data_IF_194270622151
#
_entry.id   IF_194270622151
#
_cell.length_a   1.000
_cell.length_b   1.000
_cell.length_c   1.000
_cell.angle_alpha   90.00
_cell.angle_beta   90.00
_cell.angle_gamma   90.00
#
_symmetry.space_group_name_H-M   'P 1'
#
loop_
_entity.id
_entity.type
_entity.pdbx_description
1 polymer ?
#
# COMPACT_ATOMS: atom_id res chain seq x y z
N UNK A 1 -16.44 -24.17 10.94
CA UNK A 1 -15.53 -24.93 10.82
C UNK A 1 -14.65 -25.64 11.58
N UNK A 2 -14.63 -26.55 11.85
CA UNK A 2 -14.26 -27.62 13.43
C UNK A 2 -13.18 -27.53 12.99
N UNK A 3 -11.71 -27.21 13.58
CA UNK A 3 -10.11 -28.21 13.45
C UNK A 3 -10.56 -29.32 14.42
N UNK A 4 -10.19 -30.35 13.31
CA UNK A 4 -10.07 -31.26 14.20
C UNK A 4 -8.57 -32.06 14.39
N UNK A 5 -7.99 -30.78 15.06
CA UNK A 5 -6.99 -31.58 15.85
C UNK A 5 -7.20 -33.28 16.26
N UNK A 6 -6.80 -34.10 15.37
CA UNK A 6 -6.87 -35.12 16.03
C UNK A 6 -5.22 -35.49 16.45
N UNK A 7 -4.78 -35.48 17.56
CA UNK A 7 -3.37 -35.63 18.13
C UNK A 7 -3.59 -36.49 19.17
N UNK A 8 -3.00 -38.05 19.00
CA UNK A 8 -2.45 -38.50 20.07
C UNK A 8 -1.45 -38.05 20.49
N UNK A 9 -1.40 -37.10 21.51
CA UNK A 9 -0.62 -36.61 23.15
C UNK A 9 -1.37 -37.56 24.45
N UNK A 10 -1.32 -39.03 23.87
CA UNK A 10 -1.61 -39.53 25.23
C UNK A 10 -0.21 -40.28 25.75
N UNK A 11 1.00 -39.70 26.40
CA UNK A 11 1.62 -40.23 27.42
C UNK A 11 2.65 -39.15 28.28
N UNK A 12 2.76 -38.47 27.83
CA UNK A 12 3.53 -37.37 28.76
C UNK A 12 3.15 -36.42 29.75
N UNK A 13 1.72 -36.22 29.44
CA UNK A 13 0.50 -35.04 30.49
C UNK A 13 0.56 -35.64 31.86
N UNK A 14 0.82 -36.50 32.25
CA UNK A 14 0.60 -36.91 33.85
C UNK A 14 1.38 -36.48 34.95
N UNK A 15 2.30 -35.92 34.21
CA UNK A 15 3.56 -35.00 35.72
C UNK A 15 3.01 -33.97 36.36
N UNK A 16 2.68 -33.28 36.12
CA UNK A 16 2.31 -31.90 36.28
C UNK A 16 0.76 -31.93 37.14
N UNK A 17 0.70 -32.02 38.36
CA UNK A 17 -0.13 -31.56 39.28
C UNK A 17 0.26 -31.82 40.60
N UNK A 18 0.62 -31.08 41.39
CA UNK A 18 1.43 -31.19 42.77
C UNK A 18 0.31 -31.80 43.72
N UNK A 19 0.09 -32.79 44.21
CA UNK A 19 0.10 -33.93 45.82
C UNK A 19 0.44 -32.88 46.78
N UNK A 20 -0.35 -32.13 47.51
CA UNK A 20 -0.64 -31.82 48.46
C UNK A 20 -1.32 -31.63 49.42
N UNK A 21 -2.28 -32.02 49.65
CA UNK A 21 -3.42 -32.19 50.65
C UNK A 21 -2.71 -32.55 52.14
N UNK A 22 -3.15 -31.36 52.88
CA UNK A 22 -3.22 -31.10 54.53
C UNK A 22 -2.87 -31.70 55.38
N UNK A 23 -2.29 -30.65 56.40
CA UNK A 23 -1.83 -30.83 57.91
C UNK A 23 -1.32 -29.92 58.90
N UNK A 24 -2.14 -28.90 59.54
CA UNK A 24 -1.63 -28.18 61.12
C UNK A 24 -0.68 -27.14 61.11
N UNK A 25 -0.81 -26.39 62.04
CA UNK A 25 -0.15 -25.68 62.68
C UNK A 25 -0.12 -24.25 62.95
N UNK A 26 -0.83 -23.65 63.81
CA UNK A 26 -0.76 -22.16 63.95
C UNK A 26 0.05 -22.29 65.17
N UNK A 27 0.95 -21.53 65.00
CA UNK A 27 1.66 -20.88 66.44
C UNK A 27 2.14 -19.33 66.27
N UNK A 28 1.41 -18.31 67.65
CA UNK A 28 1.69 -17.17 67.87
C UNK A 28 2.94 -16.82 68.41
N UNK A 29 4.03 -16.57 68.43
CA UNK A 29 5.09 -16.12 68.66
C UNK A 29 5.94 -14.34 68.24
N UNK A 30 5.69 -13.52 69.13
CA UNK A 30 5.44 -12.02 68.96
C UNK A 30 7.00 -11.42 69.28
N UNK A 31 7.93 -11.20 68.32
CA UNK A 31 8.99 -10.28 69.16
C UNK A 31 10.34 -9.69 67.99
N UNK A 32 9.84 -8.55 68.34
CA UNK A 32 10.33 -6.44 67.77
C UNK A 32 11.08 -6.51 66.51
N UNK A 33 11.24 -6.38 65.78
CA UNK A 33 11.62 -4.50 65.44
C UNK A 33 13.55 -4.25 65.06
N UNK A 34 13.64 -3.61 63.69
CA UNK A 34 14.37 -2.84 63.04
C UNK A 34 14.11 -2.15 62.10
N UNK A 35 13.08 -1.08 61.88
CA UNK A 35 12.95 -0.27 61.04
C UNK A 35 14.90 0.17 60.39
N UNK A 36 15.19 0.21 59.51
CA UNK A 36 16.48 1.69 59.31
C UNK A 36 15.90 2.04 57.91
N UNK A 37 16.04 3.22 57.72
CA UNK A 37 15.92 4.04 56.78
C UNK A 37 16.51 4.83 55.32
N UNK A 38 15.97 5.37 54.78
CA UNK A 38 16.77 6.24 54.08
C UNK A 38 17.23 6.07 52.46
N UNK A 39 16.77 7.10 51.78
CA UNK A 39 17.50 7.28 50.00
C UNK A 39 16.38 7.44 49.40
N UNK A 40 15.66 8.64 49.59
CA UNK A 40 14.71 10.01 48.76
C UNK A 40 16.10 10.22 47.60
N UNK A 41 15.63 10.46 46.33
CA UNK A 41 15.84 11.18 45.65
C UNK A 41 14.88 11.68 44.42
N UNK A 42 13.70 12.68 44.42
CA UNK A 42 13.47 13.96 43.95
C UNK A 42 13.47 13.77 42.12
N UNK A 43 12.39 13.75 41.62
CA UNK A 43 11.59 14.63 40.39
C UNK A 43 12.18 15.70 40.54
N UNK A 44 12.93 16.22 39.18
CA UNK A 44 13.04 17.77 38.61
C UNK A 44 13.35 17.97 37.48
N UNK A 45 11.73 18.50 37.21
CA UNK A 45 11.69 19.39 36.01
C UNK A 45 13.09 20.24 35.31
N UNK A 46 13.50 20.13 34.31
CA UNK A 46 13.56 21.02 33.51
C UNK A 46 13.18 21.61 31.85
N UNK A 47 12.97 22.34 31.71
CA UNK A 47 12.34 23.12 30.06
C UNK A 47 13.75 23.57 29.11
N UNK A 48 13.36 23.72 28.19
CA UNK A 48 13.89 24.03 27.12
C UNK A 48 15.72 24.75 27.00
N UNK A 49 15.92 23.66 25.92
CA UNK A 49 17.42 24.94 25.06
C UNK A 49 17.71 24.36 23.77
N UNK A 50 17.62 25.07 22.70
CA UNK A 50 17.68 25.36 21.29
C UNK A 50 18.86 24.10 20.79
N UNK A 51 18.48 23.51 19.93
CA UNK A 51 19.31 23.05 18.68
C UNK A 51 20.40 23.58 17.89
N UNK A 52 21.07 24.77 18.09
CA UNK A 52 22.45 24.97 17.01
C UNK A 52 22.85 24.26 16.40
N UNK A 53 23.06 24.71 14.87
CA UNK A 53 23.58 24.30 13.85
C UNK A 53 25.02 24.02 13.46
N UNK A 54 25.68 23.40 13.57
CA UNK A 54 27.08 23.58 13.36
C UNK A 54 27.49 24.06 11.58
N UNK A 55 27.73 24.94 11.45
CA UNK A 55 28.59 25.57 10.15
C UNK A 55 29.87 25.17 9.63
N UNK A 56 30.19 25.17 9.09
CA UNK A 56 31.26 25.46 8.17
C UNK A 56 32.31 24.81 7.70
N UNK A 57 32.48 23.61 7.08
CA UNK A 57 33.77 23.67 5.88
C UNK A 57 33.93 23.50 4.32
N UNK A 58 34.02 24.33 3.99
CA UNK A 58 35.05 24.65 2.63
C UNK A 58 36.23 24.74 2.47
N UNK A 59 37.21 24.43 1.72
CA UNK A 59 37.10 25.38 0.29
C UNK A 59 37.08 24.71 -0.69
N UNK A 60 36.19 25.23 -2.39
CA UNK A 60 36.47 24.73 -3.75
C UNK A 60 37.69 24.48 -4.26
N UNK A 61 37.57 23.46 -5.66
CA UNK A 61 37.28 25.12 -7.18
C UNK A 61 36.11 25.52 -7.60
N UNK A 62 36.07 26.35 -8.14
CA UNK A 62 34.87 26.74 -9.30
C UNK A 62 35.39 26.06 -10.41
N UNK A 63 34.64 25.22 -11.08
CA UNK A 63 34.94 25.32 -12.96
C UNK A 63 33.38 26.12 -13.17
N UNK A 64 33.45 26.99 -13.36
CA UNK A 64 32.53 27.94 -14.58
C UNK A 64 32.84 27.03 -15.72
N UNK A 65 31.69 26.53 -16.12
CA UNK A 65 30.98 26.17 -17.61
C UNK A 65 30.05 27.41 -17.65
N UNK A 66 30.34 27.69 -18.87
CA UNK A 66 29.57 28.31 -19.71
C UNK A 66 28.39 28.28 -20.22
N UNK A 67 27.50 28.23 -20.69
CA UNK A 67 25.68 28.21 -20.84
C UNK A 67 25.98 27.64 -22.36
N UNK A 68 26.10 26.19 -22.31
CA UNK A 68 26.02 25.63 -23.75
C UNK A 68 24.74 25.52 -24.00
N UNK A 69 23.81 26.38 -25.33
CA UNK A 69 22.91 26.71 -25.82
C UNK A 69 22.43 24.84 -26.03
N UNK A 70 21.62 24.50 -25.75
CA UNK A 70 20.91 22.88 -25.96
C UNK A 70 20.13 23.80 -27.21
N UNK A 71 20.62 23.45 -28.08
CA UNK A 71 19.63 23.54 -29.76
C UNK A 71 18.64 22.87 -29.29
N UNK A 72 17.31 23.60 -28.96
CA UNK A 72 15.88 23.36 -29.30
C UNK A 72 15.22 22.38 -30.58
N UNK A 73 15.97 21.14 -30.38
CA UNK A 73 15.51 20.09 -31.16
C UNK A 73 14.44 19.21 -31.05
N UNK A 74 13.03 19.83 -31.87
CA UNK A 74 11.98 18.76 -32.29
C UNK A 74 10.91 18.73 -31.31
N UNK A 75 10.07 20.10 -31.09
CA UNK A 75 8.69 19.69 -30.98
C UNK A 75 8.22 19.18 -31.80
N UNK A 76 8.15 18.11 -31.72
CA UNK A 76 7.33 17.24 -32.70
C UNK A 76 5.77 17.70 -32.22
N UNK A 77 5.09 17.78 -33.56
CA UNK A 77 3.82 18.58 -33.44
C UNK A 77 2.86 17.54 -32.15
N UNK A 78 2.71 18.15 -31.24
CA UNK A 78 1.50 18.20 -30.24
C UNK A 78 0.29 17.54 -30.86
N UNK A 79 -0.18 16.26 -31.02
CA UNK A 79 -1.56 16.00 -31.61
C UNK A 79 -2.66 17.03 -31.38
N UNK A 80 -3.41 16.99 -32.79
CA UNK A 80 -4.16 18.69 -32.41
C UNK A 80 -5.41 18.82 -31.22
N UNK A 81 -5.12 17.46 -30.21
CA UNK A 81 -5.85 17.47 -28.98
C UNK A 81 -5.20 18.73 -28.10
N UNK A 82 -3.77 19.13 -28.08
CA UNK A 82 -3.31 19.52 -26.81
C UNK A 82 -3.00 21.22 -27.13
N UNK A 83 -3.46 21.56 -29.17
CA UNK A 83 -3.45 22.96 -29.03
C UNK A 83 -5.07 23.45 -28.80
N UNK A 84 -5.55 23.65 -27.91
CA UNK A 84 -6.46 24.40 -27.02
C UNK A 84 -5.96 24.46 -25.94
N UNK A 85 -5.47 25.12 -25.46
CA UNK A 85 -4.84 25.70 -24.19
C UNK A 85 -6.42 25.84 -23.71
N UNK A 86 -6.54 25.11 -22.51
CA UNK A 86 -8.18 25.16 -21.69
C UNK A 86 -8.08 26.35 -20.80
N UNK A 87 -8.67 27.43 -21.13
CA UNK A 87 -8.49 28.70 -20.64
C UNK A 87 -9.13 28.28 -18.86
N UNK A 88 -7.99 28.82 -18.38
CA UNK A 88 -8.11 27.77 -16.83
C UNK A 88 -7.30 26.88 -16.12
N UNK A 89 -7.62 26.62 -15.08
CA UNK A 89 -6.81 25.30 -14.63
C UNK A 89 -7.20 23.71 -14.44
N UNK A 90 -6.83 23.02 -15.21
CA UNK A 90 -7.09 21.47 -15.32
C UNK A 90 -6.21 20.72 -15.07
N UNK A 91 -6.81 19.28 -14.52
CA UNK A 91 -6.07 18.01 -14.19
C UNK A 91 -5.04 17.67 -15.45
N UNK A 92 -3.76 16.91 -15.83
CA UNK A 92 -3.37 16.63 -16.45
C UNK A 92 -4.09 15.51 -16.77
N UNK A 93 -4.19 15.03 -18.23
CA UNK A 93 -4.58 13.95 -18.73
C UNK A 93 -3.93 13.85 -20.53
N UNK A 94 -3.12 13.46 -20.75
CA UNK A 94 -2.02 13.74 -21.73
C UNK A 94 -1.86 12.51 -22.16
N UNK A 95 -2.41 11.21 -22.44
CA UNK A 95 -1.82 9.97 -22.98
C UNK A 95 -0.69 9.78 -24.11
N UNK A 96 -0.72 10.88 -24.79
CA UNK A 96 0.21 10.98 -25.45
C UNK A 96 2.34 11.39 -25.00
N UNK A 97 2.17 11.78 -23.83
CA UNK A 97 3.41 12.41 -22.84
C UNK A 97 3.60 11.15 -22.38
N UNK A 98 5.24 11.42 -22.43
CA UNK A 98 6.06 10.46 -22.07
C UNK A 98 6.18 10.26 -20.53
N UNK A 99 6.45 11.48 -19.45
CA UNK A 99 5.94 11.89 -18.74
C UNK A 99 4.84 11.27 -17.52
N UNK A 100 5.21 10.64 -16.58
CA UNK A 100 4.50 9.72 -15.57
C UNK A 100 3.23 10.03 -15.56
N UNK A 101 2.92 10.97 -14.87
CA UNK A 101 2.42 11.99 -14.22
C UNK A 101 1.38 13.08 -14.77
N UNK A 102 1.52 12.96 -16.28
CA UNK A 102 0.49 13.84 -17.08
C UNK A 102 -0.66 12.70 -17.57
N UNK A 103 -0.70 11.51 -16.87
CA UNK A 103 -1.98 10.90 -16.74
C UNK A 103 -2.47 10.56 -15.01
N UNK A 104 -3.33 10.48 -14.31
CA UNK A 104 -3.60 9.99 -12.71
C UNK A 104 -2.85 8.88 -13.17
N UNK A 105 -2.84 8.35 -11.77
CA UNK A 105 -1.72 7.36 -11.30
C UNK A 105 -2.28 6.79 -9.90
N UNK A 106 -3.20 5.27 -9.68
CA UNK A 106 -3.02 4.29 -11.08
C UNK A 106 -3.89 4.55 -11.93
N UNK A 107 -3.79 3.88 -12.95
CA UNK A 107 -4.50 3.40 -14.51
C UNK A 107 -4.59 2.40 -14.62
N UNK A 108 -5.67 1.38 -15.27
CA UNK A 108 -5.75 0.61 -15.93
C UNK A 108 -5.36 0.73 -17.37
N UNK A 109 -5.38 1.83 -17.88
CA UNK A 109 -4.23 2.13 -18.56
C UNK A 109 -3.00 1.89 -19.41
N UNK A 110 -2.44 1.49 -17.90
CA UNK A 110 -0.89 1.31 -17.75
C UNK A 110 -0.78 -0.54 -17.18
N UNK A 111 -1.84 -1.38 -17.60
CA UNK A 111 -1.93 -2.22 -17.32
C UNK A 111 -1.82 -3.21 -18.63
N UNK A 112 -0.97 -4.03 -19.02
CA UNK A 112 -0.73 -4.97 -19.96
C UNK A 112 -1.67 -6.45 -20.13
N UNK A 113 -1.76 -7.02 -21.10
CA UNK A 113 -3.10 -8.23 -20.86
C UNK A 113 -2.44 -9.17 -20.16
N UNK A 114 -1.09 -9.12 -19.97
CA UNK A 114 -0.89 -10.33 -18.90
C UNK A 114 -0.63 -9.65 -17.67
N UNK A 115 -1.23 -8.53 -17.46
CA UNK A 115 -1.78 -8.07 -15.65
C UNK A 115 -1.08 -7.33 -15.34
N UNK A 116 0.65 -7.43 -15.92
CA UNK A 116 1.91 -6.78 -15.69
C UNK A 116 1.53 -5.32 -15.68
N UNK A 117 1.92 -4.18 -14.59
CA UNK A 117 1.97 -3.22 -15.10
C UNK A 117 3.42 -2.67 -15.87
N UNK A 118 3.14 -1.62 -16.86
CA UNK A 118 3.49 -0.60 -17.32
C UNK A 118 4.26 0.80 -16.45
N UNK A 119 5.25 0.66 -16.07
CA UNK A 119 5.71 1.62 -15.02
C UNK A 119 6.94 2.67 -15.66
N UNK A 120 6.82 2.52 -17.07
CA UNK A 120 7.52 3.24 -18.39
C UNK A 120 7.32 4.69 -17.82
N UNK A 121 8.74 5.46 -17.76
CA UNK A 121 8.54 6.71 -17.32
C UNK A 121 8.49 7.07 -15.87
N UNK A 122 8.38 6.46 -14.83
CA UNK A 122 8.58 6.19 -13.46
C UNK A 122 9.98 7.30 -13.22
N UNK A 123 9.73 8.67 -12.54
CA UNK A 123 10.56 9.66 -12.05
C UNK A 123 12.10 8.84 -11.48
N UNK A 124 12.67 8.59 -12.00
CA UNK A 124 14.07 8.53 -11.27
C UNK A 124 15.25 9.52 -11.48
N UNK A 125 15.04 10.83 -10.94
CA UNK A 125 15.54 11.69 -11.10
C UNK A 125 17.57 11.90 -10.56
N UNK A 126 17.46 10.91 -9.77
CA UNK A 126 18.75 11.22 -8.79
C UNK A 126 19.58 9.29 -9.11
N UNK A 127 18.96 8.84 -10.39
CA UNK A 127 19.24 7.97 -10.83
C UNK A 127 20.08 6.65 -9.79
N UNK A 128 18.63 6.09 -8.88
CA UNK A 128 18.84 5.62 -7.67
C UNK A 128 18.71 3.57 -8.36
N UNK A 129 19.76 3.07 -8.17
CA UNK A 129 19.68 1.73 -8.95
C UNK A 129 18.78 0.98 -8.04
N UNK A 130 18.51 1.12 -6.33
CA UNK A 130 17.70 0.29 -6.15
C UNK A 130 16.37 0.51 -6.25
N UNK A 131 15.66 1.82 -7.19
CA UNK A 131 14.94 1.84 -7.73
C UNK A 131 14.27 1.23 -8.85
N UNK A 132 15.30 1.48 -9.54
CA UNK A 132 15.28 0.79 -10.99
C UNK A 132 14.99 -0.71 -10.89
N UNK A 133 15.66 -1.50 -9.72
CA UNK A 133 15.06 -2.77 -9.47
C UNK A 133 13.74 -2.76 -8.74
N UNK A 134 13.47 -2.24 -8.13
CA UNK A 134 12.22 -2.22 -8.00
C UNK A 134 11.24 -2.06 -8.69
N UNK A 135 11.21 -1.19 -9.19
CA UNK A 135 10.50 -0.79 -10.98
C UNK A 135 10.44 -2.85 -11.86
N UNK A 136 11.57 -2.66 -11.94
CA UNK A 136 11.63 -4.24 -12.40
C UNK A 136 10.85 -5.27 -11.86
N UNK A 137 10.72 -5.37 -10.32
CA UNK A 137 10.51 -6.61 -9.51
C UNK A 137 8.71 -6.34 -9.49
N UNK A 138 8.34 -5.04 -9.55
CA UNK A 138 6.56 -4.91 -9.27
C UNK A 138 6.11 -5.06 -10.95
N UNK A 139 7.07 -4.74 -12.32
CA UNK A 139 6.49 -4.96 -13.25
C UNK A 139 6.86 -6.49 -14.00
N UNK A 140 7.76 -7.63 -12.89
CA UNK A 140 7.55 -8.61 -13.16
C UNK A 140 6.60 -9.85 -12.57
N UNK A 141 6.30 -9.07 -10.84
CA UNK A 141 5.94 -10.55 -10.32
C UNK A 141 4.45 -9.77 -9.60
N UNK A 142 3.99 -8.41 -9.74
CA UNK A 142 2.81 -8.03 -9.23
C UNK A 142 1.53 -8.10 -10.82
N UNK A 143 0.40 -8.53 -10.25
CA UNK A 143 -0.58 -8.20 -10.68
C UNK A 143 -1.77 -7.75 -10.67
N UNK A 144 -1.44 -6.18 -11.08
CA UNK A 144 -2.55 -5.28 -10.54
C UNK A 144 -2.21 -4.13 -9.44
N UNK A 145 -3.29 -3.25 -8.83
CA UNK A 145 -3.00 -2.31 -8.07
C UNK A 145 -2.96 -2.84 -6.48
N UNK A 146 -1.82 -2.01 -5.77
CA UNK A 146 -1.83 -2.45 -4.37
C UNK A 146 -3.65 -2.23 -3.75
N UNK A 147 -3.95 -3.23 -2.50
CA UNK A 147 -5.07 -2.87 -2.03
C UNK A 147 -4.97 -1.62 -0.56
N UNK A 148 -3.78 -1.03 -0.98
CA UNK A 148 -3.53 0.24 -0.12
C UNK A 148 -3.17 0.89 -1.11
N UNK A 149 -3.84 1.45 -2.42
CA UNK A 149 -2.87 2.38 -3.62
C UNK A 149 -3.25 3.67 -3.26
N UNK A 150 -2.12 4.49 -3.32
CA UNK A 150 -2.72 5.53 -3.07
C UNK A 150 -2.76 6.22 -4.39
N UNK A 151 -3.47 7.15 -5.00
CA UNK A 151 -3.88 7.78 -6.67
C UNK A 151 -3.64 9.11 -6.21
N UNK A 152 -3.31 9.52 -7.34
CA UNK A 152 -2.92 10.75 -7.82
C UNK A 152 -3.47 11.65 -9.07
N UNK A 153 -3.68 12.84 -8.59
CA UNK A 153 -4.00 13.88 -9.99
C UNK A 153 -2.83 14.99 -9.83
N UNK A 154 -2.63 15.24 -11.08
CA UNK A 154 -1.80 16.20 -11.23
C UNK A 154 -2.33 17.18 -12.02
N UNK A 155 -1.95 18.49 -11.63
CA UNK A 155 -2.86 19.37 -12.01
C UNK A 155 -1.68 20.91 -12.79
N UNK A 156 -2.04 21.62 -13.93
CA UNK A 156 -1.43 22.62 -14.27
C UNK A 156 -1.44 23.86 -13.51
N UNK A 157 -2.32 23.70 -12.69
CA UNK A 157 -1.84 25.28 -11.55
C UNK A 157 -2.07 24.66 -10.13
N UNK A 158 -2.37 25.17 -9.15
CA UNK A 158 -2.59 25.37 -7.58
C UNK A 158 -4.42 25.48 -7.69
N UNK A 159 -4.81 24.08 -7.27
CA UNK A 159 -6.30 24.52 -6.87
C UNK A 159 -6.55 24.93 -5.79
N UNK A 160 -8.00 25.19 -5.13
CA UNK A 160 -8.32 25.66 -3.87
C UNK A 160 -8.92 24.37 -3.11
N UNK A 161 -8.60 24.69 -2.14
CA UNK A 161 -8.26 23.24 -1.03
C UNK A 161 -9.25 23.50 -0.29
N UNK A 162 -10.02 24.64 0.22
CA UNK A 162 -11.47 24.80 1.14
C UNK A 162 -12.23 23.47 1.27
N UNK A 163 -12.77 22.86 -0.01
CA UNK A 163 -13.44 21.56 -0.09
C UNK A 163 -12.84 20.63 0.65
N UNK A 164 -11.71 20.33 1.13
CA UNK A 164 -11.40 19.20 1.88
C UNK A 164 -9.97 19.79 3.11
N UNK A 165 -10.00 20.86 3.06
CA UNK A 165 -9.01 21.23 4.33
C UNK A 165 -9.22 21.54 5.65
N UNK A 166 -10.63 21.61 5.39
CA UNK A 166 -11.68 21.66 6.98
C UNK A 166 -11.85 20.04 7.24
N UNK A 167 -11.33 19.05 6.66
CA UNK A 167 -11.42 17.68 7.19
C UNK A 167 -10.90 16.80 5.78
N UNK A 168 -9.55 16.43 5.94
CA UNK A 168 -8.59 16.00 4.74
C UNK A 168 -9.22 14.25 4.80
N UNK A 169 -10.29 13.92 5.61
CA UNK A 169 -11.26 13.23 5.78
C UNK A 169 -12.47 13.04 5.07
N UNK A 170 -12.75 12.31 3.65
CA UNK A 170 -14.26 12.39 3.16
C UNK A 170 -14.44 10.85 3.22
N UNK A 171 -16.08 10.93 3.59
CA UNK A 171 -16.77 9.42 4.23
C UNK A 171 -16.74 8.67 3.16
N UNK A 172 -16.68 9.49 2.25
CA UNK A 172 -17.55 8.42 0.82
C UNK A 172 -18.85 8.89 0.22
N UNK A 173 -19.20 9.89 0.45
CA UNK A 173 -20.82 10.87 0.21
C UNK A 173 -20.84 11.02 -1.00
N UNK A 174 -21.86 10.83 -1.75
CA UNK A 174 -21.68 11.44 -3.35
C UNK A 174 -21.81 12.26 -4.03
N UNK A 175 -21.72 13.69 -2.86
CA UNK A 175 -21.02 14.54 -2.83
C UNK A 175 -19.95 15.13 -2.13
N UNK A 176 -19.56 14.53 -2.14
CA UNK A 176 -17.95 14.46 -1.42
C UNK A 176 -17.10 14.89 -3.26
N UNK A 177 -16.53 15.82 -2.72
CA UNK A 177 -15.37 17.00 -3.75
C UNK A 177 -14.14 16.01 -4.99
N UNK A 178 -13.97 14.68 -4.10
CA UNK A 178 -13.17 13.93 -4.42
C UNK A 178 -13.98 12.10 -3.93
N UNK A 179 -13.97 11.43 -5.01
CA UNK A 179 -14.38 10.24 -4.50
C UNK A 179 -13.88 9.26 -5.08
N UNK A 180 -13.58 8.11 -4.47
CA UNK A 180 -13.07 6.44 -4.67
C UNK A 180 -14.14 5.32 -4.96
N UNK A 181 -14.98 5.17 -5.84
CA UNK A 181 -16.23 4.45 -6.16
C UNK A 181 -15.57 2.63 -6.44
N UNK A 182 -15.93 1.67 -6.18
CA UNK A 182 -15.82 0.63 -6.31
C UNK A 182 -16.96 0.25 -7.95
N UNK A 183 -16.79 -0.11 -8.76
CA UNK A 183 -17.04 -0.10 -9.97
C UNK A 183 -16.94 -1.54 -10.83
N UNK A 184 -16.62 -2.40 -9.38
CA UNK A 184 -16.89 -3.89 -10.06
C UNK A 184 -18.26 -4.55 -10.03
N UNK A 185 -18.62 -5.00 -11.38
CA UNK A 185 -19.79 -5.32 -11.77
C UNK A 185 -20.04 -6.51 -10.67
N UNK A 186 -21.24 -6.22 -9.90
CA UNK A 186 -21.59 -7.11 -8.56
C UNK A 186 -22.23 -6.21 -7.66
N UNK A 187 -22.53 -6.91 -6.13
CA UNK A 187 -22.91 -6.48 -5.25
C UNK A 187 -22.38 -5.19 -4.89
N UNK A 188 -21.28 -5.06 -4.52
CA UNK A 188 -20.42 -3.63 -4.17
C UNK A 188 -20.47 -2.54 -5.45
N UNK A 189 -20.64 -2.99 -6.31
CA UNK A 189 -21.47 -2.20 -7.53
C UNK A 189 -21.31 -0.34 -6.68
N UNK A 190 -20.87 0.63 -7.15
CA UNK A 190 -21.02 2.03 -6.95
C UNK A 190 -20.93 2.25 -5.35
N UNK A 191 -20.25 1.46 -4.39
CA UNK A 191 -19.76 1.54 -3.03
C UNK A 191 -18.52 2.45 -2.99
N UNK A 192 -18.80 3.56 -2.05
CA UNK A 192 -18.19 4.77 -1.75
C UNK A 192 -17.22 4.26 -0.71
N UNK A 193 -16.05 4.21 -0.91
CA UNK A 193 -14.72 4.02 0.11
C UNK A 193 -14.07 5.44 0.70
N UNK A 194 -14.01 5.86 1.93
CA UNK A 194 -13.90 6.45 2.53
C UNK A 194 -12.45 7.03 2.66
N UNK A 195 -12.11 8.30 2.28
CA UNK A 195 -10.64 8.35 1.58
C UNK A 195 -10.42 9.57 2.44
N UNK A 196 -8.80 9.70 2.75
CA UNK A 196 -7.83 10.43 2.85
C UNK A 196 -7.38 11.68 1.85
N UNK A 197 -7.62 12.79 2.07
CA UNK A 197 -7.22 13.52 1.17
C UNK A 197 -5.92 14.93 0.80
N UNK A 198 -5.21 14.94 0.27
CA UNK A 198 -4.20 15.83 0.20
C UNK A 198 -3.66 16.28 -0.94
N UNK A 199 -3.44 17.86 -1.20
CA UNK A 199 -2.91 18.34 -1.96
C UNK A 199 -1.69 18.74 -1.76
N UNK A 200 -0.49 18.59 -2.71
CA UNK A 200 0.85 19.25 -2.37
C UNK A 200 0.99 20.27 -3.71
N UNK A 201 1.26 21.09 -3.24
CA UNK A 201 1.83 22.45 -4.03
C UNK A 201 3.16 22.22 -4.81
N UNK A 202 3.98 22.04 -3.45
CA UNK A 202 5.38 21.96 -3.85
C UNK A 202 5.99 21.16 -4.90
N UNK A 203 6.94 21.26 -5.80
CA UNK A 203 7.39 20.17 -6.86
C UNK A 203 8.04 19.20 -5.74
N UNK A 204 7.83 17.80 -4.95
CA UNK A 204 8.84 16.65 -4.82
C UNK A 204 10.05 16.16 -5.69
N UNK A 205 11.07 15.14 -5.36
CA UNK A 205 12.31 14.66 -5.65
C UNK A 205 11.25 13.86 -6.95
N UNK A 206 10.69 13.12 -6.44
CA UNK A 206 9.83 11.95 -7.44
C UNK A 206 8.50 12.11 -7.75
N UNK A 207 7.67 13.34 -7.16
CA UNK A 207 6.24 13.65 -8.07
C UNK A 207 5.97 14.99 -7.94
N UNK A 208 5.70 15.32 -9.41
CA UNK A 208 5.11 16.93 -9.48
C UNK A 208 4.60 17.82 -8.61
N UNK A 209 4.83 19.08 -8.43
CA UNK A 209 4.14 19.87 -7.70
C UNK A 209 2.31 19.77 -8.35
N UNK A 210 1.70 20.77 -7.76
CA UNK A 210 0.12 20.71 -8.34
C UNK A 210 -0.26 19.24 -7.91
N UNK A 211 -0.18 18.12 -6.92
CA UNK A 211 -0.62 16.95 -6.85
C UNK A 211 -1.62 16.77 -6.21
N UNK A 212 -2.69 16.24 -5.96
CA UNK A 212 -3.88 15.98 -4.77
C UNK A 212 -3.53 14.43 -5.06
N UNK A 213 -2.95 14.07 -3.83
CA UNK A 213 -3.08 12.72 -3.26
C UNK A 213 -4.28 12.28 -2.86
N UNK A 214 -5.17 11.17 -2.80
CA UNK A 214 -6.13 10.41 -2.35
C UNK A 214 -5.45 8.82 -2.11
N UNK A 215 -6.09 8.36 -0.59
CA UNK A 215 -5.88 6.64 -0.42
C UNK A 215 -7.06 6.06 0.67
N UNK A 216 -7.67 5.31 0.65
CA UNK A 216 -8.72 4.35 1.44
C UNK A 216 -7.72 5.06 3.23
N UNK A 217 -9.20 5.33 3.91
CA UNK A 217 -8.85 5.51 5.31
C UNK A 217 -8.19 4.33 5.97
N UNK A 218 -7.49 4.77 7.05
CA UNK A 218 -6.65 3.41 7.69
C UNK A 218 -7.66 2.32 8.25
N UNK A 219 -7.51 1.32 8.37
CA UNK A 219 -7.65 0.46 8.12
C UNK A 219 -8.91 -0.16 7.18
N UNK A 220 -9.35 0.71 6.36
CA UNK A 220 -10.34 0.14 5.15
C UNK A 220 -8.79 -0.59 4.10
N UNK A 221 -8.91 -1.29 3.56
CA UNK A 221 -8.49 -1.75 2.42
C UNK A 221 -9.59 -2.21 1.53
N UNK A 222 -8.85 -2.07 0.24
CA UNK A 222 -9.66 -2.22 -0.92
C UNK A 222 -9.63 -3.90 -1.37
N UNK A 223 -10.59 -4.12 -2.13
CA UNK A 223 -11.14 -5.56 -2.78
C UNK A 223 -9.91 -6.27 -3.24
N UNK A 224 -9.28 -7.46 -3.36
CA UNK A 224 -8.59 -8.34 -4.68
C UNK A 224 -9.48 -8.47 -5.89
N UNK A 225 -9.16 -8.27 -6.88
CA UNK A 225 -9.54 -8.73 -8.12
C UNK A 225 -10.98 -7.30 -8.46
N UNK A 226 -10.81 -6.21 -7.63
CA UNK A 226 -12.08 -5.46 -7.78
C UNK A 226 -11.35 -3.78 -8.55
N UNK A 227 -12.38 -3.31 -9.57
CA UNK A 227 -12.01 -2.33 -10.09
C UNK A 227 -12.55 -1.11 -9.43
N UNK A 228 -11.44 -0.22 -9.43
CA UNK A 228 -12.01 1.08 -8.66
C UNK A 228 -12.29 2.48 -9.52
N UNK A 229 -12.93 3.33 -9.66
CA UNK A 229 -12.65 4.50 -10.10
C UNK A 229 -12.96 5.67 -9.08
N UNK A 230 -11.61 6.01 -9.63
CA UNK A 230 -11.38 7.53 -8.38
C UNK A 230 -11.48 8.63 -9.19
N UNK A 231 -12.48 9.75 -9.06
CA UNK A 231 -12.82 10.86 -9.52
C UNK A 231 -13.13 12.34 -8.65
N UNK A 232 -12.00 13.45 -9.28
CA UNK A 232 -12.39 14.95 -8.96
C UNK A 232 -13.72 15.43 -9.63
N UNK A 233 -14.99 15.98 -8.62
CA UNK A 233 -15.65 16.54 -9.38
C UNK A 233 -15.51 17.89 -9.55
N UNK A 234 -16.76 19.08 -10.31
CA UNK A 234 -16.54 20.73 -10.15
C UNK A 234 -16.78 20.94 -8.89
N UNK A 235 -16.67 20.29 -7.96
CA UNK A 235 -16.69 20.98 -6.70
C UNK A 235 -15.32 21.71 -6.41
N UNK A 236 -14.67 20.55 -7.16
CA UNK A 236 -12.93 21.02 -6.59
C UNK A 236 -12.57 22.41 -8.09
N UNK A 237 -12.37 23.51 -7.12
CA UNK A 237 -11.93 24.92 -8.00
C UNK A 237 -10.50 24.84 -8.59
N UNK A 238 -10.47 26.08 -9.44
CA UNK A 238 -8.90 27.02 -9.50
C UNK A 238 -8.85 27.60 -7.93
N UNK A 239 -7.07 27.67 -7.54
CA UNK A 239 -7.07 28.65 -6.56
C UNK A 239 -8.18 30.52 -6.34
N UNK A 240 -8.05 30.76 -7.38
CA UNK A 240 -9.47 32.00 -7.61
C UNK A 240 -11.13 31.56 -7.63
N UNK A 241 -10.99 30.22 -7.62
CA UNK A 241 -12.59 30.28 -7.53
C UNK A 241 -13.22 29.74 -8.86
N UNK A 242 -12.28 29.61 -9.81
CA UNK A 242 -12.71 29.49 -11.40
C UNK A 242 -13.19 28.13 -11.50
N UNK A 243 -14.18 27.28 -11.63
CA UNK A 243 -14.70 26.38 -12.42
C UNK A 243 -12.94 25.52 -12.97
N UNK A 244 -12.59 24.16 -12.70
CA UNK A 244 -11.32 23.79 -13.14
C UNK A 244 -11.96 23.24 -14.92
N UNK A 245 -11.34 23.85 -15.95
CA UNK A 245 -11.25 22.88 -17.42
C UNK A 245 -11.12 21.56 -17.29
N UNK A 246 -12.72 20.49 -17.92
CA UNK A 246 -12.02 19.09 -18.65
C UNK A 246 -10.98 19.30 -19.32
N UNK A 247 -10.12 18.35 -19.23
CA UNK A 247 -9.58 17.38 -20.53
C UNK A 247 -9.98 17.20 -21.46
N UNK A 248 -9.86 17.89 -22.99
CA UNK A 248 -10.38 17.41 -24.12
C UNK A 248 -10.35 15.77 -24.25
N UNK A 249 -8.68 15.21 -23.77
CA UNK A 249 -8.54 13.82 -24.33
C UNK A 249 -9.50 12.94 -23.09
N UNK A 250 -9.81 13.65 -21.83
CA UNK A 250 -10.57 12.39 -20.49
C UNK A 250 -12.12 12.86 -21.31
N UNK A 251 -12.63 13.93 -22.01
CA UNK A 251 -13.91 13.84 -22.71
C UNK A 251 -13.59 12.76 -24.02
N UNK A 252 -13.11 13.01 -24.47
CA UNK A 252 -12.79 12.12 -25.90
C UNK A 252 -12.75 10.44 -25.28
N UNK A 253 -11.75 10.59 -24.45
CA UNK A 253 -11.67 8.87 -23.51
C UNK A 253 -13.11 8.61 -23.26
N UNK A 254 -13.93 9.61 -22.94
CA UNK A 254 -15.42 8.96 -22.37
C UNK A 254 -16.23 8.62 -23.30
N UNK A 255 -16.26 9.59 -24.43
CA UNK A 255 -17.10 9.59 -25.68
C UNK A 255 -16.98 8.34 -26.38
N UNK A 256 -15.57 8.33 -26.33
CA UNK A 256 -14.97 7.05 -27.54
C UNK A 256 -14.45 7.78 -28.78
N UNK A 257 -14.31 8.96 -28.64
CA UNK A 257 -13.56 10.07 -29.74
C UNK A 257 -12.02 10.03 -29.78
N UNK A 258 -11.62 9.58 -28.81
CA UNK A 258 -10.27 9.36 -28.71
C UNK A 258 -9.17 8.35 -29.44
N UNK A 259 -8.95 8.90 -30.50
CA UNK A 259 -7.88 7.89 -31.33
C UNK A 259 -6.57 7.86 -30.84
N UNK A 260 -6.30 6.74 -30.97
CA UNK A 260 -4.70 6.40 -30.87
C UNK A 260 -4.53 5.62 -29.58
N UNK A 261 -5.39 5.75 -28.33
CA UNK A 261 -5.65 5.28 -27.08
C UNK A 261 -6.48 4.16 -26.86
N UNK A 262 -6.80 2.96 -27.51
CA UNK A 262 -7.76 1.99 -27.41
C UNK A 262 -8.17 1.19 -25.42
N UNK A 263 -6.46 1.36 -25.17
CA UNK A 263 -6.45 0.70 -23.98
C UNK A 263 -7.05 1.65 -22.72
N UNK A 264 -7.08 2.77 -23.00
CA UNK A 264 -7.48 3.66 -22.08
C UNK A 264 -8.59 4.15 -21.74
N UNK A 265 -9.80 4.47 -23.56
CA UNK A 265 -10.63 4.12 -23.65
C UNK A 265 -11.29 2.92 -22.70
N UNK A 266 -10.69 1.35 -22.83
CA UNK A 266 -11.44 0.72 -22.75
C UNK A 266 -11.40 0.32 -20.81
N UNK A 267 -10.19 1.01 -20.31
CA UNK A 267 -9.36 1.28 -19.05
C UNK A 267 -10.92 1.73 -18.42
N UNK A 268 -11.46 2.79 -18.97
CA UNK A 268 -12.80 3.72 -18.35
C UNK A 268 -14.10 3.36 -18.34
N UNK A 269 -14.24 2.35 -19.15
CA UNK A 269 -15.37 1.31 -19.75
C UNK A 269 -16.17 1.12 -17.83
N UNK A 270 -16.19 0.84 -17.13
CA UNK A 270 -16.35 0.72 -15.28
C UNK A 270 -17.11 1.59 -14.79
N UNK A 271 -16.14 2.88 -15.56
CA UNK A 271 -16.78 3.85 -14.96
C UNK A 271 -18.10 4.64 -15.82
N UNK A 272 -18.39 4.50 -16.81
CA UNK A 272 -19.11 4.67 -17.44
C UNK A 272 -20.35 4.18 -17.12
N UNK A 273 -20.60 2.85 -16.99
CA UNK A 273 -21.76 2.36 -16.44
C UNK A 273 -22.00 2.87 -15.13
N UNK A 274 -21.39 3.62 -14.29
CA UNK A 274 -21.75 4.10 -13.17
C UNK A 274 -22.49 5.67 -13.37
N UNK A 275 -21.65 6.20 -14.27
CA UNK A 275 -22.57 7.58 -15.11
C UNK A 275 -24.05 7.01 -15.25
N UNK A 276 -24.49 6.03 -16.10
CA UNK A 276 -25.74 5.44 -16.51
C UNK A 276 -26.64 5.73 -15.23
N UNK A 277 -25.91 5.20 -14.27
CA UNK A 277 -26.80 4.54 -13.19
C UNK A 277 -26.57 5.65 -12.12
N UNK A 278 -26.20 6.75 -12.01
CA UNK A 278 -26.02 7.92 -10.87
C UNK A 278 -26.34 9.08 -12.11
N UNK A 279 -27.32 9.46 -12.24
CA UNK A 279 -27.31 10.89 -13.12
C UNK A 279 -26.78 11.73 -12.70
N UNK A 280 -26.00 13.04 -13.54
CA UNK A 280 -25.53 14.19 -13.29
C UNK A 280 -24.07 13.99 -12.58
N UNK A 281 -23.49 12.66 -12.55
CA UNK A 281 -22.25 12.22 -11.88
C UNK A 281 -21.47 12.29 -13.05
N UNK A 282 -21.72 12.31 -14.40
CA UNK A 282 -20.15 12.29 -15.45
C UNK A 282 -20.49 13.72 -15.61
N UNK A 283 -21.48 14.73 -15.83
CA UNK A 283 -21.33 16.26 -16.09
C UNK A 283 -20.34 16.61 -14.95
N UNK A 284 -20.94 16.26 -13.37
CA UNK A 284 -19.85 16.88 -12.52
C UNK A 284 -18.72 16.09 -12.26
N UNK A 285 -17.88 15.09 -12.99
CA UNK A 285 -16.88 14.72 -12.94
C UNK A 285 -15.96 15.88 -14.09
N UNK A 286 -14.97 15.99 -13.62
CA UNK A 286 -13.68 16.95 -13.94
C UNK A 286 -12.71 15.80 -14.47
N UNK A 287 -11.98 14.97 -14.05
CA UNK A 287 -11.43 13.78 -14.48
C UNK A 287 -11.34 12.99 -13.85
N UNK A 288 -11.39 11.47 -14.20
CA UNK A 288 -10.90 10.11 -13.81
C UNK A 288 -10.09 9.52 -13.44
N UNK A 289 -9.43 8.41 -12.92
CA UNK A 289 -9.31 7.14 -13.29
C UNK A 289 -9.65 5.66 -12.69
N UNK A 290 -9.78 4.65 -13.51
CA UNK A 290 -10.02 3.67 -13.29
C UNK A 290 -9.25 2.62 -13.14
N UNK A 291 -8.78 1.97 -11.90
CA UNK A 291 -7.36 0.89 -11.85
C UNK A 291 -8.30 -0.36 -11.06
N UNK A 292 -7.69 -1.31 -11.70
CA UNK A 292 -8.17 -2.95 -10.67
C UNK A 292 -6.76 -3.51 -9.55
N UNK A 293 -7.37 -3.61 -8.34
CA UNK A 293 -6.48 -3.95 -7.45
C UNK A 293 -6.04 -5.74 -7.78
N UNK A 294 -4.82 -6.05 -7.54
CA UNK A 294 -4.20 -7.16 -7.94
C UNK A 294 -4.84 -8.30 -6.44
N UNK A 295 -3.85 -9.67 -6.75
CA UNK A 295 -4.07 -10.61 -5.64
C UNK A 295 -2.44 -10.60 -4.96
N UNK A 296 -2.53 -9.98 -3.79
CA UNK A 296 -0.94 -10.01 -3.63
C UNK A 296 -1.40 -11.02 -2.65
N UNK A 297 -2.56 -11.38 -1.83
CA UNK A 297 -2.32 -12.51 -1.03
C UNK A 297 -2.41 -13.75 -1.80
N UNK A 298 -2.59 -14.02 -3.43
CA UNK A 298 -2.60 -15.21 -3.86
C UNK A 298 -2.12 -16.60 -3.85
N UNK A 299 -0.65 -15.97 -3.76
CA UNK A 299 0.40 -17.50 -3.31
C UNK A 299 0.36 -17.67 -2.37
N UNK A 300 0.27 -16.93 -1.28
CA UNK A 300 0.35 -17.54 0.34
C UNK A 300 -1.32 -18.20 0.28
N UNK A 301 -2.20 -17.85 0.17
CA UNK A 301 -3.75 -18.49 -0.24
C UNK A 301 -3.39 -19.96 -1.14
N UNK A 302 -2.94 -20.41 -1.87
CA UNK A 302 -2.78 -21.71 -2.42
C UNK A 302 -1.77 -22.41 -2.00
N UNK A 303 -0.37 -21.75 -1.20
CA UNK A 303 -0.10 -22.19 0.28
C UNK A 303 -0.51 -22.66 1.07
N UNK A 304 -0.81 -21.91 1.75
CA UNK A 304 -2.13 -22.47 2.96
C UNK A 304 -2.92 -23.03 2.50
N UNK A 305 -3.39 -23.61 1.33
CA UNK A 305 -4.41 -24.54 0.69
C UNK A 305 -3.91 -26.21 0.66
N UNK A 306 -2.49 -25.69 0.20
CA UNK A 306 -1.81 -27.05 -0.01
C UNK A 306 -1.25 -27.89 1.35
N UNK A 307 -1.07 -26.44 2.42
CA UNK A 307 -0.78 -27.37 3.66
C UNK A 307 -1.89 -27.87 4.51
N UNK A 308 -3.04 -27.40 4.08
CA UNK A 308 -3.95 -27.78 4.47
C UNK A 308 -4.81 -29.41 4.34
N UNK A 309 -4.26 -29.37 2.99
CA UNK A 309 -4.13 -31.09 2.54
C UNK A 309 -2.92 -32.18 3.13
N UNK A 310 -2.20 -31.36 3.68
CA UNK A 310 -0.93 -32.43 4.23
C UNK A 310 -0.87 -32.50 5.81
N UNK A 311 -0.07 -33.97 6.24
CA UNK A 311 -0.33 -34.25 7.31
C UNK A 311 -0.34 -33.54 8.41
N UNK A 312 -0.43 -33.59 9.07
CA UNK A 312 0.14 -32.93 11.06
C UNK A 312 1.66 -33.15 11.18
N UNK A 313 2.24 -32.22 11.13
CA UNK A 313 3.48 -32.29 11.71
C UNK A 313 4.50 -33.09 12.98
N UNK A 314 4.99 -33.77 12.89
CA UNK A 314 5.24 -35.02 14.15
C UNK A 314 6.15 -33.96 15.03
N UNK A 315 5.98 -34.35 16.23
CA UNK A 315 6.65 -33.49 16.72
C UNK A 315 8.08 -33.69 17.48
N UNK A 316 8.77 -33.73 17.42
CA UNK A 316 10.28 -33.96 17.99
C UNK A 316 11.16 -33.47 18.99
N UNK A 317 11.61 -34.11 19.79
CA UNK A 317 12.85 -33.62 20.81
C UNK A 317 11.88 -32.92 21.81
N UNK A 318 11.24 -33.37 22.74
CA UNK A 318 9.97 -32.74 23.41
C UNK A 318 10.70 -32.50 24.42
N UNK A 319 11.15 -31.62 25.89
CA UNK A 319 11.35 -30.94 26.72
C UNK A 319 10.55 -30.15 27.65
N UNK A 320 11.03 -30.86 28.73
CA UNK A 320 9.69 -30.17 29.61
C UNK A 320 11.10 -28.82 30.01
N UNK A 321 11.35 -27.40 29.41
CA UNK A 321 11.60 -26.65 29.90
C UNK A 321 11.64 -25.84 30.66
N UNK A 322 10.28 -25.69 31.70
CA UNK A 322 10.12 -24.64 32.79
C UNK A 322 9.03 -24.81 33.23
N UNK A 323 8.58 -25.25 34.80
CA UNK A 323 7.62 -25.62 35.50
C UNK A 323 7.49 -24.39 36.31
N UNK A 324 6.09 -23.91 36.68
CA UNK A 324 5.62 -23.12 38.02
C UNK A 324 4.24 -23.56 38.27
N UNK A 325 4.16 -22.78 39.71
CA UNK A 325 2.86 -22.77 39.84
C UNK A 325 1.54 -23.51 39.00
N UNK A 326 1.18 -23.19 38.07
CA UNK A 326 -0.04 -22.87 37.52
C UNK A 326 0.37 -23.86 35.50
N UNK A 327 1.68 -23.87 35.54
CA UNK A 327 1.94 -23.86 33.70
C UNK A 327 3.27 -24.75 34.14
N UNK A 328 3.41 -25.76 32.83
CA UNK A 328 4.45 -26.57 32.25
C UNK A 328 4.50 -25.83 31.10
N UNK A 329 5.87 -25.60 30.56
CA UNK A 329 6.47 -25.46 29.36
C UNK A 329 7.07 -26.40 28.67
N UNK A 330 6.71 -26.97 27.53
CA UNK A 330 7.83 -27.75 26.94
C UNK A 330 8.21 -27.13 25.72
N UNK A 331 9.28 -27.43 25.21
CA UNK A 331 9.68 -27.04 23.99
C UNK A 331 10.16 -28.24 23.21
N UNK A 332 10.25 -27.67 21.92
CA UNK A 332 10.51 -28.90 21.34
C UNK A 332 10.53 -28.51 19.25
N UNK A 333 10.77 -29.81 18.19
CA UNK A 333 10.89 -29.21 16.98
C UNK A 333 9.62 -29.69 16.39
N UNK A 334 9.59 -29.22 14.89
CA UNK A 334 9.27 -29.49 14.13
C UNK A 334 9.94 -29.44 12.73
N UNK A 335 9.62 -30.20 11.77
CA UNK A 335 10.39 -30.12 10.19
C UNK A 335 8.62 -29.47 9.82
N UNK A 336 8.94 -28.28 9.06
CA UNK A 336 7.86 -27.62 8.20
C UNK A 336 8.72 -27.36 6.75
N UNK A 337 7.62 -27.44 6.03
CA UNK A 337 8.23 -27.02 4.79
C UNK A 337 8.65 -25.44 4.07
N UNK A 338 9.59 -25.08 3.55
CA UNK A 338 10.04 -24.01 3.13
C UNK A 338 9.59 -24.27 1.51
N UNK A 339 9.14 -22.93 1.14
CA UNK A 339 8.68 -22.90 0.01
C UNK A 339 9.27 -21.61 -0.64
N UNK A 340 10.32 -20.73 -0.11
CA UNK A 340 11.51 -19.86 -1.10
C UNK A 340 11.79 -20.47 -1.76
N UNK A 341 12.29 -19.91 -2.70
CA UNK A 341 13.24 -20.57 -3.82
C UNK A 341 14.96 -19.80 -3.85
N UNK A 342 15.57 -20.34 -3.62
CA UNK A 342 17.08 -20.22 -3.06
C UNK A 342 17.34 -20.46 -2.31
N UNK A 343 18.65 -19.55 -1.63
CA UNK A 343 19.30 -19.73 -0.47
C UNK A 343 19.22 -18.54 -0.05
N UNK A 344 18.88 -18.30 1.85
CA UNK A 344 19.38 -17.63 2.26
C UNK A 344 20.45 -16.75 2.71
N UNK A 345 20.92 -15.40 2.59
CA UNK A 345 19.40 -14.49 2.95
C UNK A 345 18.30 -13.90 1.37
N UNK A 346 18.35 -15.14 0.44
CA UNK A 346 17.99 -14.69 -0.62
C UNK A 346 18.05 -13.33 -1.66
N UNK A 347 19.37 -12.72 -1.47
CA UNK A 347 19.95 -11.82 -2.72
C UNK A 347 19.17 -11.87 -4.35
N UNK A 348 19.38 -12.90 -4.32
CA UNK A 348 18.46 -13.32 -5.82
C UNK A 348 17.65 -13.44 -6.46
N UNK A 349 16.46 -14.55 -5.10
CA UNK A 349 15.42 -15.67 -5.55
C UNK A 349 14.87 -15.16 -4.05
N UNK A 350 13.96 -15.67 -3.50
CA UNK A 350 13.09 -15.59 -3.07
C UNK A 350 11.77 -14.77 -3.52
N UNK A 351 11.52 -15.92 -4.49
CA UNK A 351 9.91 -16.02 -4.71
C UNK A 351 9.04 -17.04 -4.65
N UNK A 352 8.39 -17.36 -4.71
CA UNK A 352 7.52 -19.01 -4.45
C UNK A 352 7.57 -19.73 -5.86
N UNK A 353 7.99 -20.95 -6.01
CA UNK A 353 7.45 -21.75 -7.27
C UNK A 353 6.31 -22.75 -7.21
N UNK A 354 5.50 -22.87 -8.27
CA UNK A 354 4.71 -23.86 -8.20
C UNK A 354 4.49 -24.64 -9.74
N UNK A 355 4.67 -25.99 -9.24
CA UNK A 355 4.06 -26.78 -10.61
C UNK A 355 3.18 -26.86 -12.08
N UNK A 356 3.36 -27.43 -12.63
CA UNK A 356 2.36 -27.61 -13.71
C UNK A 356 1.23 -27.93 -13.38
N UNK A 357 0.49 -28.46 -12.04
CA UNK A 357 -0.06 -28.90 -11.59
C UNK A 357 -0.98 -27.51 -10.73
N UNK A 358 0.20 -26.56 -10.23
CA UNK A 358 0.10 -25.33 -9.64
C UNK A 358 -0.25 -24.99 -8.01
N UNK A 359 0.68 -27.05 -7.38
CA UNK A 359 0.91 -27.11 -6.26
C UNK A 359 1.94 -26.35 -6.07
N UNK A 360 2.23 -25.61 -4.95
CA UNK A 360 3.79 -25.06 -3.93
C UNK A 360 4.56 -26.26 -4.21
N UNK A 361 6.07 -25.99 -5.00
CA UNK A 361 7.15 -26.77 -4.69
C UNK A 361 8.00 -26.20 -3.35
N UNK A 362 7.64 -27.46 -2.40
CA UNK A 362 8.56 -27.32 -1.76
C UNK A 362 10.20 -27.30 -1.44
N UNK A 363 10.44 -26.75 -0.97
CA UNK A 363 12.25 -26.33 -1.53
C UNK A 363 13.40 -27.17 -0.65
N UNK A 364 12.77 -26.80 0.93
CA UNK A 364 13.52 -27.88 1.79
C UNK A 364 12.34 -27.84 2.80
N UNK A 365 12.79 -28.64 4.12
CA UNK A 365 12.62 -28.65 5.43
C UNK A 365 13.40 -27.99 6.66
N UNK A 366 12.59 -26.92 7.29
CA UNK A 366 12.83 -26.53 7.60
C UNK A 366 12.80 -27.01 9.83
N UNK A 367 13.95 -26.64 9.92
CA UNK A 367 13.67 -27.39 11.77
C UNK A 367 13.07 -26.12 12.56
N UNK A 368 11.86 -26.36 12.69
CA UNK A 368 11.15 -25.26 13.69
C UNK A 368 10.92 -25.23 14.80
N UNK A 369 11.68 -24.35 15.95
CA UNK A 369 11.26 -24.69 17.26
C UNK A 369 9.66 -24.33 17.29
N UNK A 370 8.89 -24.83 18.95
CA UNK A 370 7.24 -24.76 18.94
C UNK A 370 8.07 -24.65 20.42
N UNK A 371 6.91 -24.02 21.39
CA UNK A 371 6.73 -23.74 23.09
C UNK A 371 4.97 -24.17 23.01
N UNK A 372 4.75 -25.40 23.82
CA UNK A 372 3.92 -25.50 24.48
C UNK A 372 3.22 -25.38 26.13
N UNK A 373 2.36 -24.85 26.69
CA UNK A 373 2.18 -24.11 27.77
C UNK A 373 1.08 -25.26 28.20
#
# INVERSE_FOLDING_TARGET
MTFRVGFFVLLALLGCGGSGGEGFGRQDGSGNIDLDTGGSRDTEHKTDDAWQQPEDVSPHPDFANEPTDVSSGGEGDAPPFDTVEAQGVYPLFKPWSDAFFDMPYPSDARRKEDGSLDLSGFPNPNEVPLLDELIRIVTSFVDGYSPNQVIYFAFSDEIATDSFASSPFLRGDAQDPVQLIDVTVGEDFGARIPILVRFMKEKGVYVPGNLLAIRPVWGVTLKEGHSYAALVTDMVTAKDRSPLAKPKAFLGALDGTLTGFPGLVQSLRPLLKLFEQESGLGERTVVATVFTVGHPRGELQKIRSYLETQAPPILLDIELVSTDSDSCVYEGHYLAPNFLKGTPPYLQDGYFEFDESGEPVIQFQETMTFALT
#
